data_IF_387477497433
#
_entry.id   IF_387477497433
#
_cell.length_a   1.000
_cell.length_b   1.000
_cell.length_c   1.000
_cell.angle_alpha   90.00
_cell.angle_beta   90.00
_cell.angle_gamma   90.00
#
_symmetry.space_group_name_H-M   'P 1'
#
loop_
_entity.id
_entity.type
_entity.pdbx_description
1 polymer ?
#
# COMPACT_ATOMS: atom_id res chain seq x y z
N UNK A 1 -5.62 4.15 -18.50
CA UNK A 1 -5.21 4.94 -19.09
C UNK A 1 -4.03 4.15 -19.83
N UNK A 2 -4.25 5.52 -21.51
CA UNK A 2 -3.46 5.56 -22.53
C UNK A 2 -1.48 5.41 -21.73
N UNK A 3 -0.43 5.50 -23.02
CA UNK A 3 0.98 5.75 -22.42
C UNK A 3 0.74 7.39 -22.01
N UNK A 4 0.22 8.22 -23.45
CA UNK A 4 -0.10 9.43 -23.61
C UNK A 4 -0.69 9.87 -22.25
N UNK A 5 -1.76 9.50 -22.17
CA UNK A 5 -2.27 10.11 -20.65
C UNK A 5 -1.28 9.87 -19.31
N UNK A 6 -1.24 9.22 -19.43
CA UNK A 6 -0.06 9.09 -18.30
C UNK A 6 1.24 9.93 -18.11
N UNK A 7 1.70 9.89 -19.57
CA UNK A 7 3.18 10.60 -19.60
C UNK A 7 2.46 12.98 -19.30
N UNK A 8 1.21 12.67 -20.07
CA UNK A 8 0.78 14.06 -20.13
C UNK A 8 0.00 14.40 -18.40
N UNK A 9 -0.07 13.35 -17.80
CA UNK A 9 -0.16 13.27 -16.60
C UNK A 9 1.00 14.10 -15.37
N UNK A 10 2.31 13.27 -15.68
CA UNK A 10 3.41 12.91 -15.11
C UNK A 10 3.98 14.27 -14.74
N UNK A 11 4.14 15.54 -16.96
CA UNK A 11 4.99 16.35 -16.72
C UNK A 11 4.03 17.63 -16.20
N UNK A 12 2.70 17.54 -15.74
CA UNK A 12 2.25 18.60 -15.01
C UNK A 12 2.51 18.79 -13.51
N UNK A 13 3.45 17.48 -13.08
CA UNK A 13 4.46 17.40 -11.97
C UNK A 13 5.30 18.57 -11.67
N UNK A 14 5.41 19.20 -10.46
CA UNK A 14 6.63 19.82 -9.85
C UNK A 14 7.74 18.74 -9.91
N UNK A 15 8.84 19.13 -10.35
CA UNK A 15 10.42 18.19 -9.95
C UNK A 15 10.43 17.99 -8.33
N UNK A 16 10.17 18.19 -7.50
CA UNK A 16 10.52 18.26 -6.50
C UNK A 16 9.53 16.53 -5.92
N UNK A 17 7.94 16.91 -6.47
CA UNK A 17 7.22 15.98 -6.41
C UNK A 17 7.76 14.29 -6.88
N UNK A 18 8.47 14.54 -7.67
CA UNK A 18 8.89 13.36 -8.78
C UNK A 18 10.09 12.93 -8.26
N UNK A 19 11.29 14.14 -7.81
CA UNK A 19 12.48 13.75 -6.73
C UNK A 19 11.93 12.77 -5.39
N UNK A 20 10.68 13.19 -4.35
CA UNK A 20 10.27 12.76 -3.34
C UNK A 20 9.75 11.33 -3.69
N UNK A 21 8.60 11.34 -4.69
CA UNK A 21 8.43 9.73 -4.93
C UNK A 21 9.45 8.99 -4.95
N UNK A 22 10.42 9.20 -6.19
CA UNK A 22 11.85 8.57 -6.46
C UNK A 22 12.74 8.46 -5.25
N UNK A 23 13.07 8.75 -4.07
CA UNK A 23 13.34 8.71 -2.67
C UNK A 23 12.49 7.76 -2.22
N UNK A 24 11.19 8.17 -1.85
CA UNK A 24 10.52 6.92 -0.95
C UNK A 24 10.59 5.80 -1.89
N UNK A 25 10.30 5.58 -3.14
CA UNK A 25 9.95 4.34 -4.05
C UNK A 25 11.61 3.63 -3.67
N UNK A 26 12.68 4.12 -3.89
CA UNK A 26 14.09 4.00 -3.70
C UNK A 26 14.16 2.91 -2.49
N UNK A 27 13.71 3.55 -1.60
CA UNK A 27 13.75 3.05 0.17
C UNK A 27 12.80 1.65 0.06
N UNK A 28 11.51 1.62 -0.43
CA UNK A 28 10.79 0.79 -0.46
C UNK A 28 11.41 -0.75 -1.32
N UNK A 29 12.00 -0.26 -1.98
CA UNK A 29 12.27 -1.06 -2.89
C UNK A 29 13.92 -1.73 -2.53
N UNK A 30 14.33 -0.90 -1.69
CA UNK A 30 15.69 -1.61 -1.44
C UNK A 30 15.16 -2.83 -0.22
N UNK A 31 14.67 -2.33 0.66
CA UNK A 31 14.05 -3.15 1.62
C UNK A 31 13.30 -4.07 1.11
N UNK A 32 12.19 -4.18 -0.01
CA UNK A 32 11.57 -5.31 -0.35
C UNK A 32 12.66 -6.65 -0.73
N UNK A 33 13.60 -6.24 -1.61
CA UNK A 33 15.05 -6.52 -2.13
C UNK A 33 15.28 -7.87 -0.99
N UNK A 34 15.64 -6.92 0.37
CA UNK A 34 16.61 -7.25 1.29
C UNK A 34 15.50 -8.33 1.89
N UNK A 35 14.32 -8.13 1.69
CA UNK A 35 13.38 -9.38 2.86
C UNK A 35 12.95 -10.46 1.60
N UNK A 36 12.85 -10.01 0.29
CA UNK A 36 13.19 -11.30 -0.80
C UNK A 36 14.29 -12.64 -0.55
N UNK A 37 15.87 -11.38 -0.65
CA UNK A 37 16.94 -11.91 -0.36
C UNK A 37 17.33 -13.28 0.95
N UNK A 38 15.85 -12.68 1.44
CA UNK A 38 15.86 -13.66 3.31
C UNK A 38 14.79 -14.56 2.81
N UNK A 39 14.11 -14.98 1.95
CA UNK A 39 12.95 -15.66 1.54
C UNK A 39 14.10 -17.09 0.60
N UNK A 40 14.52 -17.74 1.37
CA UNK A 40 15.65 -19.20 1.07
C UNK A 40 14.85 -20.41 0.89
N UNK A 41 14.91 -21.24 -0.43
CA UNK A 41 14.48 -22.56 -0.97
C UNK A 41 14.56 -23.14 0.59
N UNK A 42 14.14 -25.10 0.59
CA UNK A 42 14.70 -25.54 1.12
C UNK A 42 14.19 -26.78 0.57
N UNK A 43 15.64 -27.78 0.48
CA UNK A 43 15.45 -28.95 0.31
C UNK A 43 16.39 -30.15 1.43
N UNK A 44 15.79 -30.91 1.55
CA UNK A 44 16.12 -31.81 2.26
C UNK A 44 16.18 -33.04 2.06
N UNK A 45 17.26 -34.16 2.27
CA UNK A 45 16.64 -35.61 2.36
C UNK A 45 16.31 -36.39 3.62
N UNK A 46 15.54 -36.35 4.42
CA UNK A 46 15.06 -36.93 5.51
C UNK A 46 15.28 -38.48 6.32
N UNK A 47 15.20 -38.87 4.87
CA UNK A 47 16.17 -40.60 4.69
C UNK A 47 16.08 -41.03 3.65
N UNK A 48 17.33 -42.07 3.12
CA UNK A 48 17.08 -42.94 1.38
C UNK A 48 15.81 -42.71 0.90
N UNK A 49 16.00 -41.59 -0.29
CA UNK A 49 15.15 -41.58 -1.14
C UNK A 49 13.76 -40.59 -1.01
N UNK A 50 14.00 -39.77 0.45
CA UNK A 50 12.70 -38.97 0.22
C UNK A 50 13.46 -37.66 0.77
N UNK A 51 13.12 -36.82 -0.42
CA UNK A 51 13.13 -35.38 0.09
C UNK A 51 12.07 -34.82 0.26
N UNK A 52 12.27 -33.49 1.01
CA UNK A 52 10.94 -32.80 2.08
C UNK A 52 11.50 -31.47 1.29
N UNK A 53 10.63 -30.10 1.15
CA UNK A 53 10.85 -28.78 0.54
C UNK A 53 9.99 -27.79 0.27
N UNK A 54 10.31 -26.56 0.36
CA UNK A 54 9.76 -25.32 -0.29
C UNK A 54 10.51 -24.65 -0.98
N UNK A 55 9.80 -23.78 -2.17
CA UNK A 55 9.65 -23.04 -3.07
C UNK A 55 8.70 -21.94 -3.05
N UNK A 56 9.74 -20.79 -2.97
CA UNK A 56 8.62 -19.42 -3.24
C UNK A 56 8.46 -18.99 -4.69
N UNK A 57 6.71 -18.92 -5.29
CA UNK A 57 6.73 -18.55 -6.21
C UNK A 57 5.77 -17.15 -6.41
N UNK A 58 6.22 -16.60 -7.05
CA UNK A 58 5.55 -15.38 -6.86
C UNK A 58 3.91 -15.24 -8.13
N UNK A 59 2.79 -15.15 -7.19
CA UNK A 59 1.90 -14.96 -8.16
C UNK A 59 1.85 -14.35 -9.22
N UNK A 60 0.85 -14.60 -10.08
CA UNK A 60 1.24 -14.56 -11.45
C UNK A 60 0.80 -12.96 -11.82
N UNK A 61 0.01 -12.57 -11.05
CA UNK A 61 -0.84 -11.13 -11.09
C UNK A 61 -1.21 -10.55 -10.09
N UNK A 62 -1.18 -9.18 -9.93
CA UNK A 62 -1.40 -8.15 -8.47
C UNK A 62 -2.65 -6.92 -8.64
N UNK A 63 -3.67 -6.93 -8.48
CA UNK A 63 -4.42 -5.81 -8.36
C UNK A 63 -4.19 -5.00 -7.40
N UNK A 64 -3.46 -3.67 -7.24
CA UNK A 64 -3.54 -2.93 -6.40
C UNK A 64 -4.22 -1.52 -6.70
N UNK A 65 -4.91 -1.49 -5.47
CA UNK A 65 -6.00 -0.66 -5.14
C UNK A 65 -5.15 0.53 -4.45
N UNK A 66 -5.02 1.97 -5.15
CA UNK A 66 -4.85 2.66 -4.13
C UNK A 66 -5.75 4.06 -3.97
N UNK A 67 -6.36 4.38 -2.98
CA UNK A 67 -7.40 5.24 -2.41
C UNK A 67 -6.98 6.49 -2.63
N UNK A 68 -8.56 7.38 -3.03
CA UNK A 68 -8.01 8.68 -3.44
C UNK A 68 -8.49 9.27 -1.98
N UNK A 69 -9.45 9.00 -0.83
CA UNK A 69 -9.63 9.63 -0.22
C UNK A 69 -10.61 10.96 0.10
N UNK A 70 -9.98 11.35 1.36
CA UNK A 70 -10.45 12.17 1.54
C UNK A 70 -9.37 13.42 0.95
N UNK A 71 -8.28 12.87 0.79
CA UNK A 71 -6.80 13.58 0.77
C UNK A 71 -6.09 12.32 -0.19
N UNK A 72 -5.62 12.30 -1.50
CA UNK A 72 -4.68 11.58 -2.59
C UNK A 72 -3.91 10.63 -2.18
N UNK A 73 -4.25 9.69 -1.46
CA UNK A 73 -2.65 9.26 -0.96
C UNK A 73 -2.15 8.09 -1.69
N UNK A 74 -1.30 8.87 -2.66
CA UNK A 74 -0.33 8.12 -3.24
C UNK A 74 0.59 7.08 -2.51
N UNK A 75 0.68 7.44 -1.42
CA UNK A 75 1.90 6.60 -0.65
C UNK A 75 1.37 5.33 -0.78
N UNK A 76 0.05 4.62 -1.02
CA UNK A 76 -0.24 3.51 -0.87
C UNK A 76 0.59 2.91 -1.88
N UNK A 77 0.73 3.27 -3.08
CA UNK A 77 0.82 3.05 -4.52
C UNK A 77 2.52 2.38 -4.20
N UNK A 78 3.29 2.72 -3.52
CA UNK A 78 4.54 2.12 -3.72
C UNK A 78 4.45 0.85 -2.61
N UNK A 79 3.82 0.85 -1.92
CA UNK A 79 3.86 0.15 -0.58
C UNK A 79 3.37 -1.16 -1.01
N UNK A 80 2.60 -1.36 -2.21
CA UNK A 80 1.66 -2.71 -2.45
C UNK A 80 1.90 -3.16 -4.19
N UNK A 81 2.36 -2.25 -4.79
CA UNK A 81 3.15 -2.55 -6.71
C UNK A 81 4.74 -2.66 -6.05
N UNK A 82 5.62 -2.17 -5.31
CA UNK A 82 6.56 -2.29 -5.50
C UNK A 82 7.53 -3.90 -4.96
N UNK A 83 6.59 -4.03 -3.88
CA UNK A 83 6.38 -5.52 -3.06
C UNK A 83 6.17 -6.91 -4.20
N UNK A 84 5.30 -6.34 -4.84
CA UNK A 84 4.58 -7.21 -6.40
C UNK A 84 5.98 -7.25 -7.32
N UNK A 85 6.48 -5.99 -7.91
CA UNK A 85 7.30 -6.32 -8.78
C UNK A 85 8.81 -6.73 -8.80
N UNK A 86 9.05 -6.58 -7.23
CA UNK A 86 10.49 -6.97 -6.64
C UNK A 86 10.39 -8.52 -6.47
N UNK A 87 8.87 -9.11 -6.03
CA UNK A 87 8.99 -10.65 -6.19
C UNK A 87 8.85 -11.22 -7.04
N UNK A 88 8.66 -10.56 -8.33
CA UNK A 88 8.58 -10.71 -10.27
C UNK A 88 7.16 -11.43 -10.39
N UNK A 89 6.30 -10.52 -9.75
CA UNK A 89 5.23 -11.00 -10.71
C UNK A 89 4.77 -9.85 -11.47
N UNK A 90 4.41 -10.62 -12.86
CA UNK A 90 4.67 -10.71 -14.10
C UNK A 90 3.60 -9.44 -14.54
N UNK A 91 2.04 -9.46 -13.93
CA UNK A 91 1.57 -8.28 -14.07
C UNK A 91 0.62 -7.66 -13.15
N UNK A 92 0.94 -6.34 -12.85
CA UNK A 92 0.49 -5.43 -11.65
C UNK A 92 -0.78 -4.50 -12.58
N UNK A 93 -1.96 -4.60 -11.93
CA UNK A 93 -3.47 -3.62 -12.17
C UNK A 93 -3.09 -2.68 -10.87
N UNK A 94 -2.99 -1.34 -11.58
CA UNK A 94 -3.63 -0.54 -10.60
C UNK A 94 -4.79 0.53 -10.69
N UNK A 95 -5.37 0.44 -9.31
CA UNK A 95 -6.59 1.37 -9.90
C UNK A 95 -6.74 2.38 -8.71
N UNK A 96 -7.24 3.65 -9.48
CA UNK A 96 -7.20 4.55 -7.79
C UNK A 96 -8.77 5.06 -8.56
N UNK A 97 -10.15 5.58 -7.70
CA UNK A 97 -10.81 6.69 -8.00
C UNK A 97 -10.72 7.73 -8.89
N UNK A 98 -11.74 8.24 -9.35
CA UNK A 98 -11.69 9.55 -10.12
C UNK A 98 -11.83 10.82 -8.89
N UNK A 99 -11.13 12.03 -9.45
CA UNK A 99 -11.05 13.14 -8.29
C UNK A 99 -12.22 14.11 -8.98
N UNK A 100 -13.31 14.25 -8.33
CA UNK A 100 -14.76 15.20 -8.16
C UNK A 100 -13.78 16.42 -9.14
N UNK A 101 -14.63 16.65 -10.68
CA UNK A 101 -13.86 17.90 -11.13
C UNK A 101 -12.68 18.06 -11.44
N UNK A 102 -11.74 17.14 -11.80
CA UNK A 102 -9.95 16.93 -12.17
C UNK A 102 -10.03 15.78 -12.76
N UNK A 103 -10.50 14.66 -12.90
CA UNK A 103 -10.48 13.23 -13.41
C UNK A 103 -9.65 11.95 -12.29
N UNK A 104 -8.34 12.64 -11.88
CA UNK A 104 -7.66 11.67 -10.98
C UNK A 104 -6.66 13.24 -11.10
N UNK A 105 -5.73 12.57 -9.78
CA UNK A 105 -4.88 13.05 -8.95
C UNK A 105 -3.35 12.53 -9.72
N UNK A 106 -2.75 13.91 -10.32
CA UNK A 106 -1.63 13.29 -11.38
C UNK A 106 -0.24 12.98 -10.70
N UNK A 107 -0.13 13.11 -9.55
CA UNK A 107 0.66 12.05 -8.48
C UNK A 107 0.84 11.10 -8.41
N UNK A 108 -0.53 10.03 -7.84
CA UNK A 108 -1.11 9.19 -7.87
C UNK A 108 -0.77 7.90 -8.91
N UNK A 109 -1.19 9.05 -10.67
CA UNK A 109 -0.76 8.48 -11.43
C UNK A 109 0.64 8.29 -11.81
N UNK A 110 1.66 8.91 -11.54
CA UNK A 110 3.25 9.22 -11.59
C UNK A 110 3.81 8.19 -10.62
N UNK A 111 3.00 8.11 -8.94
CA UNK A 111 3.27 7.10 -8.05
C UNK A 111 2.99 5.57 -8.84
N UNK A 112 2.11 5.32 -9.06
CA UNK A 112 1.72 3.93 -9.52
C UNK A 112 2.39 3.64 -10.71
N UNK A 113 3.10 4.24 -11.81
CA UNK A 113 3.54 4.23 -13.35
C UNK A 113 5.18 3.99 -12.60
N UNK A 114 5.92 5.04 -12.03
CA UNK A 114 6.93 4.54 -11.38
C UNK A 114 6.99 3.19 -10.49
N UNK A 115 6.04 2.77 -9.56
CA UNK A 115 6.46 2.09 -8.87
C UNK A 115 7.06 0.60 -9.95
N UNK A 116 5.82 0.21 -10.90
CA UNK A 116 6.12 -0.26 -12.17
C UNK A 116 4.66 -0.77 -12.27
N UNK A 117 3.33 -0.56 -12.23
CA UNK A 117 2.17 -0.71 -12.79
C UNK A 117 2.41 -1.14 -14.24
N UNK A 118 1.81 -2.59 -14.59
CA UNK A 118 1.69 -2.54 -16.14
C UNK A 118 0.51 -2.20 -16.64
N UNK A 119 -0.96 -2.11 -15.48
CA UNK A 119 -2.22 -1.12 -16.07
C UNK A 119 -2.57 -0.10 -14.94
N UNK A 120 -3.22 1.18 -15.31
CA UNK A 120 -3.79 2.03 -14.41
C UNK A 120 -4.90 2.09 -15.47
N UNK A 121 -6.28 2.28 -14.10
CA UNK A 121 -7.36 2.51 -14.22
C UNK A 121 -8.22 3.62 -13.60
N UNK A 122 -8.47 4.30 -14.02
CA UNK A 122 -9.07 5.79 -12.67
C UNK A 122 -10.77 5.53 -12.86
N UNK A 123 -10.89 3.76 -11.77
CA UNK A 123 -11.88 4.10 -11.31
C UNK A 123 -12.04 2.96 -9.99
N UNK A 124 -12.96 3.25 -9.35
CA UNK A 124 -13.27 3.60 -7.71
C UNK A 124 -13.82 2.43 -6.79
N UNK A 125 -13.39 2.60 -6.04
CA UNK A 125 -15.15 1.20 -5.30
C UNK A 125 -14.73 -0.29 -5.49
N UNK A 126 -16.24 -0.16 -5.21
CA UNK A 126 -16.46 -2.25 -5.60
C UNK A 126 -16.33 -2.26 -7.21
N UNK A 127 -16.16 -1.13 -8.29
CA UNK A 127 -16.72 -2.03 -9.28
C UNK A 127 -14.62 -1.54 -9.98
N UNK A 128 -14.33 -1.67 -9.19
CA UNK A 128 -12.75 -1.60 -9.41
C UNK A 128 -12.20 -2.94 -8.86
N UNK A 129 -12.69 -3.04 -7.63
CA UNK A 129 -12.59 -4.48 -6.96
C UNK A 129 -13.04 -6.12 -7.91
N UNK A 130 -14.62 -5.41 -8.41
CA UNK A 130 -14.57 -6.41 -9.56
C UNK A 130 -14.15 -6.15 -10.82
N UNK A 131 -13.68 -5.33 -11.40
CA UNK A 131 -12.76 -4.91 -12.47
C UNK A 131 -11.71 -6.12 -12.36
N UNK A 132 -10.72 -5.80 -11.29
CA UNK A 132 -9.75 -6.93 -11.04
C UNK A 132 -10.06 -8.44 -10.78
N UNK A 133 -10.82 -8.46 -10.18
CA UNK A 133 -11.27 -10.05 -9.56
C UNK A 133 -11.89 -10.78 -10.85
N UNK A 134 -12.39 -10.11 -11.55
CA UNK A 134 -13.42 -11.09 -12.80
C UNK A 134 -12.30 -10.98 -13.73
N UNK A 135 -11.83 -10.17 -14.22
CA UNK A 135 -11.43 -9.41 -15.56
C UNK A 135 -13.03 -8.99 -16.13
N UNK A 136 -12.21 -8.26 -16.99
CA UNK A 136 -13.40 -7.01 -18.09
C UNK A 136 -12.62 -6.75 -19.40
N UNK A 137 -13.30 -7.01 -20.55
CA UNK A 137 -12.31 -6.43 -21.47
C UNK A 137 -10.83 -6.78 -21.71
N UNK A 138 -10.15 -6.13 -21.88
CA UNK A 138 -8.87 -6.40 -21.94
C UNK A 138 -7.85 -6.68 -20.61
N UNK A 139 -8.88 -6.59 -19.47
CA UNK A 139 -8.40 -6.85 -18.10
C UNK A 139 -8.35 -7.89 -17.86
N UNK A 140 -7.53 -8.93 -17.71
CA UNK A 140 -7.21 -10.23 -17.12
C UNK A 140 -7.35 -10.23 -15.82
N UNK A 141 -8.61 -11.28 -14.93
CA UNK A 141 -8.70 -11.17 -13.67
C UNK A 141 -7.04 -11.62 -13.35
N UNK A 142 -6.81 -11.05 -11.78
CA UNK A 142 -5.66 -11.02 -10.81
C UNK A 142 -5.72 -12.43 -9.79
N UNK A 143 -4.96 -12.27 -9.57
CA UNK A 143 -5.06 -13.65 -8.04
C UNK A 143 -4.73 -13.18 -6.66
N UNK A 144 -4.64 -11.90 -6.76
CA UNK A 144 -4.83 -11.62 -5.57
C UNK A 144 -4.68 -9.82 -5.63
N UNK A 145 -6.08 -9.36 -4.45
CA UNK A 145 -6.34 -8.21 -4.11
C UNK A 145 -5.40 -7.48 -3.51
N UNK A 146 -5.10 -6.18 -3.28
CA UNK A 146 -4.04 -5.30 -2.49
C UNK A 146 -4.56 -4.31 -2.55
N UNK A 147 -4.38 -3.42 -1.37
CA UNK A 147 -4.59 -2.24 -1.08
C UNK A 147 -5.60 -1.80 0.02
N UNK A 148 -5.48 -0.85 0.62
CA UNK A 148 -6.87 -0.26 1.71
C UNK A 148 -7.88 -0.02 1.13
N UNK A 149 -8.89 0.79 1.24
CA UNK A 149 -9.87 1.00 1.09
C UNK A 149 -11.30 1.68 2.21
N UNK A 150 -12.13 2.42 1.95
CA UNK A 150 -13.19 2.40 2.44
C UNK A 150 -14.01 0.87 2.93
N UNK A 151 -15.40 0.99 3.91
CA UNK A 151 -16.15 0.00 4.40
C UNK A 151 -16.31 -0.98 2.95
N UNK A 152 -16.59 -0.19 1.59
CA UNK A 152 -17.54 -1.06 0.83
C UNK A 152 -16.51 -1.75 0.03
N UNK A 153 -14.91 -1.00 -0.16
CA UNK A 153 -13.80 -2.18 -0.24
C UNK A 153 -13.77 -3.01 -0.29
N UNK A 154 -13.71 -2.83 1.73
CA UNK A 154 -13.53 -3.88 2.48
C UNK A 154 -14.39 -4.99 2.40
N UNK A 155 -15.85 -4.89 2.17
CA UNK A 155 -16.63 -5.66 2.31
C UNK A 155 -16.71 -6.04 0.51
N UNK A 156 -16.56 -5.61 -0.42
CA UNK A 156 -16.21 -6.54 -1.36
C UNK A 156 -14.83 -7.21 -1.73
N UNK A 157 -13.89 -7.15 -1.05
CA UNK A 157 -12.98 -7.51 -0.73
C UNK A 157 -13.18 -9.29 -0.23
N UNK A 158 -14.19 -8.81 1.00
CA UNK A 158 -14.49 -9.84 1.74
C UNK A 158 -15.27 -11.05 1.32
N UNK A 159 -16.18 -10.64 0.22
CA UNK A 159 -17.00 -10.97 -0.89
C UNK A 159 -16.37 -11.67 -1.71
N UNK A 160 -14.98 -11.30 -2.25
CA UNK A 160 -14.16 -11.62 -3.56
C UNK A 160 -13.39 -12.98 -2.85
N UNK A 161 -12.65 -12.93 -1.30
CA UNK A 161 -12.16 -14.01 -0.87
C UNK A 161 -12.13 -15.40 -1.44
N UNK A 162 -11.20 -16.00 -1.62
CA UNK A 162 -11.62 -17.27 -2.49
C UNK A 162 -11.43 -17.34 -3.76
N UNK A 163 -11.98 -16.89 -4.32
CA UNK A 163 -11.81 -16.34 -6.26
C UNK A 163 -10.74 -15.87 -6.35
N UNK A 164 -9.90 -14.59 -5.32
CA UNK A 164 -8.75 -14.50 -5.19
C UNK A 164 -8.14 -14.12 -4.27
N UNK A 165 -6.78 -13.96 -3.92
CA UNK A 165 -6.18 -13.72 -2.25
C UNK A 165 -6.67 -12.04 -2.43
N UNK A 166 -6.51 -12.30 -0.80
CA UNK A 166 -6.97 -10.81 -0.69
C UNK A 166 -5.71 -10.09 0.69
N UNK A 167 -5.22 -9.28 1.03
CA UNK A 167 -4.24 -8.86 1.65
C UNK A 167 -4.57 -9.01 3.36
N UNK A 168 -6.10 -7.94 3.34
CA UNK A 168 -6.40 -7.46 4.85
C UNK A 168 -7.91 -7.19 4.66
N UNK A 169 -8.65 -7.44 5.61
CA UNK A 169 -9.78 -6.23 5.63
C UNK A 169 -9.62 -4.89 6.53
N UNK A 170 -9.13 -3.95 5.89
CA UNK A 170 -8.69 -2.93 6.35
C UNK A 170 -9.24 -2.39 7.42
N UNK A 171 -8.70 -2.22 8.66
CA UNK A 171 -9.68 -1.32 9.69
C UNK A 171 -9.14 0.15 9.81
N UNK A 172 -9.83 1.12 11.36
CA UNK A 172 -9.23 2.22 11.54
C UNK A 172 -7.30 2.05 11.51
N UNK A 173 -7.14 2.65 11.53
CA UNK A 173 -5.48 3.08 11.58
C UNK A 173 -5.26 3.28 13.35
N UNK A 174 -3.90 2.79 14.10
CA UNK A 174 -3.82 3.21 15.01
C UNK A 174 -2.11 3.60 15.49
N UNK A 175 -2.09 4.31 16.70
CA UNK A 175 -0.40 4.18 16.93
C UNK A 175 -0.60 4.27 18.45
N UNK A 176 0.64 3.54 19.04
CA UNK A 176 0.30 3.55 20.39
C UNK A 176 1.92 3.92 20.72
N UNK A 177 2.32 4.98 21.47
CA UNK A 177 3.93 5.76 21.87
C UNK A 177 3.99 4.75 23.48
N UNK A 178 5.10 4.65 23.65
CA UNK A 178 5.73 4.13 25.20
C UNK A 178 6.48 5.19 25.34
N UNK A 179 6.49 6.47 26.22
CA UNK A 179 7.15 7.37 26.54
C UNK A 179 8.07 7.15 27.97
N UNK A 180 9.21 7.01 28.28
CA UNK A 180 10.03 7.23 29.27
C UNK A 180 9.74 8.65 29.74
N UNK A 181 10.76 9.10 31.21
CA UNK A 181 10.74 10.10 31.73
C UNK A 181 11.98 10.91 30.45
N UNK A 182 12.47 10.73 29.40
CA UNK A 182 13.70 11.53 29.21
C UNK A 182 13.06 11.65 27.29
N UNK A 183 11.33 11.08 26.82
CA UNK A 183 11.16 11.41 25.79
C UNK A 183 10.94 13.10 25.62
N UNK A 184 10.80 13.24 24.30
CA UNK A 184 10.59 14.93 23.84
C UNK A 184 9.13 14.75 23.68
N UNK A 185 8.61 15.82 24.68
CA UNK A 185 7.20 15.74 24.87
C UNK A 185 6.56 16.35 23.35
N UNK A 186 7.51 17.46 22.76
CA UNK A 186 6.57 17.87 21.23
C UNK A 186 6.74 16.76 20.65
N UNK A 187 8.13 16.06 20.13
CA UNK A 187 8.13 15.05 19.34
C UNK A 187 6.86 13.54 19.41
N UNK A 188 6.56 13.64 20.47
CA UNK A 188 5.44 12.68 21.40
C UNK A 188 3.96 13.52 20.66
N UNK A 189 3.59 14.28 20.94
CA UNK A 189 2.53 15.26 20.21
C UNK A 189 2.59 15.52 19.27
N UNK A 190 3.37 15.54 18.24
CA UNK A 190 3.83 15.38 17.01
C UNK A 190 3.16 14.20 16.34
N UNK A 191 3.86 12.77 17.01
CA UNK A 191 3.57 11.61 16.36
C UNK A 191 2.03 11.07 16.53
N UNK A 192 1.38 11.47 17.88
CA UNK A 192 -0.02 11.10 18.05
C UNK A 192 -1.18 12.06 17.24
N UNK A 193 -0.22 13.02 16.79
CA UNK A 193 -1.28 13.74 16.15
C UNK A 193 -1.39 13.74 14.78
N UNK A 194 -0.16 13.32 14.32
CA UNK A 194 -0.03 12.99 12.79
C UNK A 194 -0.53 11.58 12.85
N UNK A 195 -0.98 10.67 13.50
CA UNK A 195 -1.93 9.16 13.57
C UNK A 195 -3.39 9.99 13.44
N UNK A 196 -3.50 11.35 14.32
CA UNK A 196 -5.47 11.66 14.46
C UNK A 196 -5.64 12.17 13.08
N UNK A 197 -4.94 12.93 12.55
CA UNK A 197 -5.27 13.59 11.47
C UNK A 197 -5.73 12.57 9.97
N UNK A 198 -4.88 11.96 10.34
CA UNK A 198 -5.59 10.44 9.26
C UNK A 198 -6.61 10.18 8.78
N UNK A 199 -7.53 9.83 9.70
CA UNK A 199 -9.26 9.34 10.00
C UNK A 199 -9.51 10.02 11.24
N UNK A 200 -11.06 10.16 11.27
CA UNK A 200 -12.08 10.53 12.60
C UNK A 200 -11.29 9.40 13.68
N UNK A 201 -11.71 8.18 13.10
CA UNK A 201 -11.95 7.00 14.19
C UNK A 201 -10.65 6.17 14.21
N UNK A 202 -9.51 7.29 14.05
CA UNK A 202 -7.97 6.82 14.31
C UNK A 202 -7.84 6.42 16.00
N UNK A 203 -7.35 4.93 16.21
CA UNK A 203 -6.89 4.90 17.36
C UNK A 203 -5.53 5.64 17.95
N UNK A 204 -5.49 6.47 19.01
CA UNK A 204 -4.47 7.05 19.90
C UNK A 204 -4.23 6.90 21.19
N UNK A 205 -3.10 5.84 21.30
CA UNK A 205 -2.70 5.59 22.70
C UNK A 205 -1.25 6.12 23.09
N UNK A 206 -1.30 6.51 24.33
CA UNK A 206 0.22 6.34 24.86
C UNK A 206 0.46 6.20 26.29
N UNK A 207 1.55 5.74 26.33
CA UNK A 207 1.91 5.39 27.73
C UNK A 207 3.04 5.72 28.58
N UNK A 208 3.17 6.42 29.35
CA UNK A 208 4.19 7.06 30.10
C UNK A 208 4.08 6.39 31.41
N UNK A 209 5.81 6.32 31.66
CA UNK A 209 6.20 6.20 32.42
C UNK A 209 6.33 6.84 34.32
N UNK A 210 5.72 7.98 33.50
CA UNK A 210 5.32 8.84 35.18
C UNK A 210 3.62 10.14 34.80
N UNK A 211 2.99 10.36 35.64
CA UNK A 211 2.41 11.59 35.42
C UNK A 211 2.96 12.77 34.86
N UNK A 212 4.24 13.19 34.80
CA UNK A 212 4.75 14.21 34.55
C UNK A 212 5.04 14.12 33.18
N UNK A 213 5.61 13.03 32.85
CA UNK A 213 5.75 12.62 31.59
C UNK A 213 4.28 12.91 30.40
N UNK A 214 3.28 12.30 31.34
CA UNK A 214 2.25 12.50 30.52
C UNK A 214 1.59 14.13 30.42
N UNK A 215 1.36 14.56 31.32
CA UNK A 215 1.31 15.98 31.62
C UNK A 215 2.08 17.15 30.93
N UNK A 216 3.40 16.86 30.55
CA UNK A 216 4.47 17.49 29.47
C UNK A 216 3.74 17.16 27.97
N UNK A 217 3.84 15.78 27.60
CA UNK A 217 2.99 15.83 26.35
C UNK A 217 1.99 16.57 26.10
N UNK A 218 0.65 15.92 27.07
CA UNK A 218 -0.25 16.57 26.53
C UNK A 218 -0.96 18.22 26.58
N UNK A 219 0.40 18.97 27.27
CA UNK A 219 0.14 20.45 27.05
C UNK A 219 0.75 20.82 26.28
N UNK A 220 1.28 20.28 25.05
CA UNK A 220 1.91 20.72 23.72
C UNK A 220 0.85 20.75 22.88
#
# INVERSE_FOLDING_TARGET
>A
MSHKEIEAAIVKLPEQVIKDTDFCQQNVRNFAKAQLEALLPLEIEIRPGVTLGHKHIPVHSVGSYVPGGRYPMFGSAQMSIIPAKVAGVKRVIASTPSVKGQGYYPATINAMKKAGADGIFVLGGVPAMALMAFGMGEVEPVDILCGAGNKYVVEAKRQLFGRCGIDILAGPTEILVIADDNADPSLVACDLLGQAEHDPNSGICLICFSDETTRNIINE
#
